data_IF_732596701784
#
_entry.id   IF_732596701784
#
_cell.length_a   1.000
_cell.length_b   1.000
_cell.length_c   1.000
_cell.angle_alpha   90.00
_cell.angle_beta   90.00
_cell.angle_gamma   90.00
#
_symmetry.space_group_name_H-M   'P 1'
#
loop_
_entity.id
_entity.type
_entity.pdbx_description
1 polymer ?
#
# COMPACT_ATOMS: atom_id res chain seq x y z
N UNK A 1 17.27 -2.47 -23.84
CA UNK A 1 17.07 -2.88 -22.73
C UNK A 1 16.12 -1.99 -21.81
N UNK A 2 14.75 -2.03 -21.67
CA UNK A 2 14.26 -1.65 -20.80
C UNK A 2 13.49 -1.95 -19.56
N UNK A 3 13.25 -0.64 -18.67
CA UNK A 3 12.74 -1.43 -17.44
C UNK A 3 11.24 -0.49 -17.41
N UNK A 4 10.18 -1.90 -16.62
CA UNK A 4 8.68 -1.34 -17.00
C UNK A 4 8.75 -1.25 -15.34
N UNK A 5 8.16 -0.34 -14.53
CA UNK A 5 7.11 -0.40 -13.08
C UNK A 5 6.04 -0.03 -13.84
N UNK A 6 5.09 -1.08 -13.04
CA UNK A 6 3.68 -1.47 -13.32
C UNK A 6 3.12 -1.16 -11.88
N UNK A 7 2.37 -0.28 -12.00
CA UNK A 7 1.49 -0.35 -10.96
C UNK A 7 0.18 -0.83 -10.99
N UNK A 8 -1.01 -0.34 -10.43
CA UNK A 8 -2.01 -1.09 -10.39
C UNK A 8 -3.46 -0.97 -12.04
N UNK A 9 -3.20 0.19 -11.90
CA UNK A 9 -3.62 0.97 -13.01
C UNK A 9 -3.59 0.33 -14.04
N UNK A 10 -2.28 -1.01 -14.65
CA UNK A 10 -2.24 -1.86 -15.47
C UNK A 10 -3.17 -2.83 -15.05
N UNK A 11 -3.62 -3.53 -14.06
CA UNK A 11 -4.52 -4.53 -13.83
C UNK A 11 -5.69 -4.09 -13.92
N UNK A 12 -6.41 -2.80 -14.17
CA UNK A 12 -7.72 -1.90 -14.15
C UNK A 12 -7.88 -1.98 -15.46
N UNK A 13 -6.72 -2.02 -16.45
CA UNK A 13 -6.56 -1.12 -17.66
C UNK A 13 -7.08 -2.68 -18.48
N UNK A 14 -6.63 -3.87 -17.80
CA UNK A 14 -7.12 -5.43 -18.10
C UNK A 14 -8.41 -5.50 -17.75
N UNK A 15 -9.31 -4.44 -16.85
CA UNK A 15 -10.67 -4.83 -16.41
C UNK A 15 -10.74 -6.14 -15.26
N UNK A 16 -9.32 -5.48 -14.45
CA UNK A 16 -9.64 -6.85 -13.70
C UNK A 16 -9.76 -5.77 -12.23
N UNK A 17 -10.54 -6.49 -11.01
CA UNK A 17 -11.27 -5.76 -10.00
C UNK A 17 -10.14 -5.44 -9.18
N UNK A 18 -9.26 -5.10 -9.06
CA UNK A 18 -7.89 -4.36 -8.26
C UNK A 18 -7.68 -3.45 -7.73
N UNK A 19 -8.56 -2.81 -7.43
CA UNK A 19 -9.08 -1.36 -6.79
C UNK A 19 -9.05 -1.72 -5.14
N UNK A 20 -8.60 -1.52 -4.17
CA UNK A 20 -9.11 -1.27 -3.06
C UNK A 20 -10.74 -0.95 -2.52
N UNK A 21 -11.44 -0.65 -3.41
CA UNK A 21 -13.18 -0.47 -3.41
C UNK A 21 -13.15 -1.98 -3.60
N UNK A 22 -12.63 -2.44 -4.35
CA UNK A 22 -13.20 -4.02 -5.10
C UNK A 22 -12.34 -5.01 -3.63
N UNK A 23 -11.44 -4.28 -3.19
CA UNK A 23 -11.09 -5.52 -1.92
C UNK A 23 -12.39 -5.23 -0.65
N UNK A 24 -12.77 -3.54 -0.65
CA UNK A 24 -13.67 -3.87 0.06
C UNK A 24 -14.81 -4.61 0.12
N UNK A 25 -15.22 -4.41 -1.18
CA UNK A 25 -16.67 -5.36 -1.80
C UNK A 25 -16.42 -6.39 -1.23
N UNK A 26 -15.14 -7.27 -1.59
CA UNK A 26 -14.75 -8.29 -1.13
C UNK A 26 -14.88 -8.41 0.47
N UNK A 27 -14.90 -7.31 0.91
CA UNK A 27 -14.79 -8.17 2.83
C UNK A 27 -16.19 -7.84 2.78
N UNK A 28 -16.89 -6.89 2.25
CA UNK A 28 -18.44 -6.95 2.63
C UNK A 28 -19.01 -8.09 2.42
N UNK A 29 -18.69 -8.97 1.03
CA UNK A 29 -19.36 -10.05 1.13
C UNK A 29 -18.85 -11.38 1.91
N UNK A 30 -17.67 -11.80 2.67
CA UNK A 30 -17.08 -12.58 2.98
C UNK A 30 -16.66 -12.03 4.45
N UNK A 31 -16.76 -11.49 4.98
CA UNK A 31 -16.73 -10.75 6.15
C UNK A 31 -16.94 -9.55 6.55
N UNK A 32 -18.39 -9.48 7.05
CA UNK A 32 -19.56 -8.45 7.14
C UNK A 32 -18.82 -8.06 8.28
N UNK A 33 -18.72 -8.60 9.37
CA UNK A 33 -18.61 -7.94 10.72
C UNK A 33 -17.05 -7.90 11.40
N UNK A 34 -15.96 -7.84 10.56
CA UNK A 34 -14.41 -7.43 9.98
C UNK A 34 -14.76 -5.96 9.32
N UNK A 35 -15.66 -6.03 8.34
CA UNK A 35 -15.62 -4.66 7.65
C UNK A 35 -15.95 -3.78 8.06
N UNK A 36 -17.30 -4.22 8.99
CA UNK A 36 -17.46 -2.61 10.37
C UNK A 36 -16.90 -2.34 11.39
N UNK A 37 -16.45 -3.61 11.78
CA UNK A 37 -15.71 -2.94 12.95
C UNK A 37 -14.61 -2.15 12.69
N UNK A 38 -14.21 -2.65 11.39
CA UNK A 38 -12.71 -1.82 10.74
C UNK A 38 -13.15 -0.76 10.40
N UNK A 39 -14.30 -0.03 9.42
CA UNK A 39 -14.58 1.06 8.69
C UNK A 39 -14.90 1.67 10.07
N UNK A 40 -15.27 1.61 11.08
CA UNK A 40 -16.02 2.27 12.37
C UNK A 40 -14.91 3.27 13.16
N UNK A 41 -13.67 2.44 13.07
CA UNK A 41 -12.35 3.10 13.07
C UNK A 41 -12.11 4.26 12.90
N UNK A 42 -12.98 4.47 11.20
CA UNK A 42 -12.46 5.94 10.61
C UNK A 42 -13.68 5.89 10.55
N UNK A 43 -14.79 6.56 11.55
CA UNK A 43 -15.76 7.18 11.58
C UNK A 43 -16.83 7.00 10.33
N UNK A 44 -16.36 5.87 9.54
CA UNK A 44 -17.34 4.98 9.01
C UNK A 44 -18.72 3.87 8.98
N UNK A 45 -20.10 4.65 8.81
CA UNK A 45 -20.79 3.72 9.58
C UNK A 45 -21.56 2.92 7.98
N UNK A 46 -22.40 1.52 8.78
CA UNK A 46 -22.51 1.10 7.26
C UNK A 46 -23.74 1.70 6.19
N UNK A 47 -24.64 2.64 6.56
CA UNK A 47 -25.26 3.56 6.05
C UNK A 47 -24.99 4.87 5.22
N UNK A 48 -23.34 5.37 5.42
CA UNK A 48 -22.53 6.39 4.93
C UNK A 48 -22.52 5.90 3.01
N UNK A 49 -22.99 6.92 2.49
CA UNK A 49 -22.82 7.04 0.85
C UNK A 49 -21.25 6.33 0.53
N UNK A 50 -21.50 5.24 -0.40
CA UNK A 50 -20.07 4.62 -1.17
C UNK A 50 -19.33 6.01 -1.54
N UNK A 51 -19.13 7.09 -1.98
CA UNK A 51 -18.15 8.46 -2.24
C UNK A 51 -17.96 8.66 -0.61
N UNK A 52 -18.69 8.83 0.44
CA UNK A 52 -17.90 9.24 1.57
C UNK A 52 -16.66 8.18 2.06
N UNK A 53 -17.48 6.94 1.88
CA UNK A 53 -16.38 5.63 2.34
C UNK A 53 -15.22 5.55 1.11
N UNK A 54 -15.34 6.03 0.28
CA UNK A 54 -14.28 5.94 -0.71
C UNK A 54 -13.57 7.14 -0.89
N UNK A 55 -13.70 8.14 -0.07
CA UNK A 55 -12.88 9.47 0.09
C UNK A 55 -12.26 9.55 1.11
N UNK A 56 -12.79 8.81 2.41
CA UNK A 56 -12.19 9.16 3.41
C UNK A 56 -10.98 7.85 3.84
N UNK A 57 -11.57 6.51 3.17
CA UNK A 57 -10.71 5.65 3.66
C UNK A 57 -9.93 5.06 2.10
N UNK A 58 -11.43 4.36 1.45
CA UNK A 58 -10.67 3.44 0.00
C UNK A 58 -10.12 3.92 -0.97
N UNK A 59 -10.29 5.08 -1.37
CA UNK A 59 -9.83 6.00 -2.62
C UNK A 59 -7.86 5.90 -2.50
N UNK A 60 -7.41 6.06 -1.81
CA UNK A 60 -5.86 6.39 -1.07
C UNK A 60 -5.91 5.50 0.43
N UNK A 61 -6.44 4.45 0.24
CA UNK A 61 -6.68 3.39 1.43
C UNK A 61 -4.97 3.14 1.93
N UNK A 62 -3.81 2.96 1.72
CA UNK A 62 -3.05 2.58 2.02
C UNK A 62 -1.93 4.31 3.19
N UNK A 63 -2.19 5.18 2.66
CA UNK A 63 -2.67 6.41 3.07
C UNK A 63 -3.42 6.50 4.34
N UNK A 64 -4.77 6.57 4.13
CA UNK A 64 -5.58 6.51 4.82
C UNK A 64 -5.38 5.50 6.40
N UNK A 65 -4.60 4.28 5.81
CA UNK A 65 -4.30 3.69 7.47
C UNK A 65 -3.77 4.60 8.33
N UNK A 66 -3.01 5.43 8.26
CA UNK A 66 -2.37 6.23 9.08
C UNK A 66 -3.55 7.40 9.78
N UNK A 67 -5.08 7.57 9.24
CA UNK A 67 -5.79 8.20 9.86
C UNK A 67 -7.24 8.03 11.10
N UNK A 68 -6.74 6.62 11.40
CA UNK A 68 -7.45 6.32 12.65
C UNK A 68 -7.80 7.05 13.39
N UNK A 69 -9.19 6.86 13.79
CA UNK A 69 -9.92 7.98 14.68
C UNK A 69 -8.90 7.75 16.14
N UNK A 70 -8.03 8.34 17.12
CA UNK A 70 -7.77 8.55 18.45
C UNK A 70 -8.55 8.72 19.12
N UNK A 71 -9.61 9.00 19.39
CA UNK A 71 -10.55 10.11 20.11
C UNK A 71 -11.05 9.07 20.52
N UNK A 72 -11.77 8.19 19.42
CA UNK A 72 -12.61 6.92 19.29
C UNK A 72 -11.91 5.62 20.92
N UNK A 73 -10.61 5.89 20.30
CA UNK A 73 -9.87 4.87 21.01
C UNK A 73 -9.91 4.77 22.18
N UNK A 74 -9.84 6.18 22.35
CA UNK A 74 -9.59 6.78 23.73
C UNK A 74 -11.26 6.94 24.22
N UNK A 75 -12.01 6.80 23.77
CA UNK A 75 -13.38 6.75 24.42
C UNK A 75 -13.59 5.66 24.82
N UNK A 76 -13.42 4.56 24.21
CA UNK A 76 -13.64 3.21 24.28
C UNK A 76 -13.21 2.61 24.99
N UNK A 77 -11.45 2.90 25.45
CA UNK A 77 -10.55 3.32 27.13
C UNK A 77 -11.25 3.65 27.83
N UNK A 78 -12.31 4.79 28.18
CA UNK A 78 -12.29 5.81 28.98
C UNK A 78 -14.30 4.70 29.77
N UNK A 79 -14.28 4.06 28.50
CA UNK A 79 -15.59 3.13 29.10
C UNK A 79 -15.10 1.74 29.32
N UNK A 80 -14.11 1.12 29.59
CA UNK A 80 -13.77 -0.13 29.68
C UNK A 80 -13.76 0.10 31.96
N UNK A 81 -14.88 -0.40 31.95
CA UNK A 81 -14.91 -0.98 33.91
C UNK A 81 -13.70 -1.71 34.46
N UNK A 82 -13.02 -0.75 35.34
CA UNK A 82 -11.58 -1.46 36.00
C UNK A 82 -11.98 -2.30 37.26
N UNK A 83 -12.39 -3.44 37.34
CA UNK A 83 -12.71 -3.75 39.02
C UNK A 83 -11.82 -3.03 39.77
N UNK A 84 -12.28 -2.37 41.17
CA UNK A 84 -11.82 -2.39 42.24
C UNK A 84 -10.67 -2.76 42.74
N UNK A 85 -10.74 -4.44 42.44
CA UNK A 85 -9.20 -4.88 43.00
C UNK A 85 -8.06 -5.32 42.05
N UNK A 86 -7.87 -4.61 41.29
CA UNK A 86 -7.18 -4.37 40.12
C UNK A 86 -6.05 -3.07 40.42
N UNK A 87 -4.67 -3.55 41.35
CA UNK A 87 -3.54 -2.41 41.17
C UNK A 87 -3.42 -2.27 39.86
N UNK A 88 -2.56 -1.18 39.90
CA UNK A 88 -1.66 -0.50 38.46
C UNK A 88 -1.25 -1.71 37.24
N UNK A 89 -0.88 -2.47 38.00
CA UNK A 89 -0.60 -3.58 36.75
C UNK A 89 -2.45 -3.96 36.20
N UNK A 90 -3.32 -4.08 36.97
CA UNK A 90 -4.08 -4.46 36.18
C UNK A 90 -4.64 -3.68 35.59
N UNK A 91 -4.61 -2.38 35.18
CA UNK A 91 -5.00 -1.37 34.35
C UNK A 91 -4.76 -1.74 33.16
N UNK A 92 -3.44 -1.79 32.60
CA UNK A 92 -2.08 -2.11 31.26
C UNK A 92 -3.01 -3.59 31.18
N UNK A 93 -3.05 -4.88 31.52
CA UNK A 93 -2.94 -5.89 31.18
C UNK A 93 -4.89 -6.14 30.49
N UNK A 94 -5.92 -5.03 31.56
CA UNK A 94 -7.18 -5.01 30.78
C UNK A 94 -7.56 -4.58 29.95
N UNK A 95 -6.97 -3.39 29.43
CA UNK A 95 -6.72 -2.27 28.65
C UNK A 95 -6.14 -3.54 26.91
N UNK A 96 -4.86 -3.65 27.89
CA UNK A 96 -4.57 -4.69 26.60
C UNK A 96 -5.18 -5.84 25.92
N UNK A 97 -6.14 -6.57 27.04
CA UNK A 97 -6.71 -7.45 26.55
C UNK A 97 -7.96 -6.66 26.28
N UNK A 98 -8.67 -6.18 26.39
CA UNK A 98 -10.12 -5.34 25.41
C UNK A 98 -9.31 -5.05 24.19
N UNK A 99 -8.51 -4.24 24.09
CA UNK A 99 -8.16 -3.75 22.67
C UNK A 99 -7.50 -4.77 21.67
N UNK A 100 -6.12 -6.03 22.47
CA UNK A 100 -6.28 -7.29 21.76
C UNK A 100 -7.30 -7.69 20.88
N UNK A 101 -8.33 -8.09 22.00
CA UNK A 101 -9.62 -8.91 20.98
C UNK A 101 -10.26 -7.54 20.01
N UNK A 102 -10.35 -6.34 20.39
CA UNK A 102 -10.97 -5.50 19.30
C UNK A 102 -9.91 -5.13 17.74
N UNK A 103 -8.59 -5.38 18.20
CA UNK A 103 -7.40 -4.71 17.27
C UNK A 103 -6.90 -6.04 16.84
N UNK A 104 -6.85 -7.18 17.35
CA UNK A 104 -6.87 -8.75 16.45
C UNK A 104 -7.49 -8.45 15.23
N UNK A 105 -8.19 -8.30 14.71
CA UNK A 105 -8.70 -8.22 13.36
C UNK A 105 -7.98 -7.25 12.12
N UNK A 106 -7.03 -6.28 12.49
CA UNK A 106 -5.99 -5.89 11.78
C UNK A 106 -4.74 -7.01 10.97
N UNK A 107 -4.59 -7.88 12.09
CA UNK A 107 -3.70 -8.74 11.54
C UNK A 107 -4.24 -9.61 10.73
N UNK A 108 -5.38 -9.51 10.50
CA UNK A 108 -6.35 -10.54 9.65
C UNK A 108 -6.11 -9.37 8.25
N UNK A 109 -6.17 -8.34 8.16
CA UNK A 109 -6.33 -7.02 6.60
C UNK A 109 -5.32 -8.37 5.98
N UNK A 110 -4.27 -8.53 6.39
CA UNK A 110 -3.15 -8.94 5.32
C UNK A 110 -3.58 -10.75 4.92
N UNK A 111 -4.64 -11.49 5.99
CA UNK A 111 -5.03 -12.55 5.11
C UNK A 111 -6.09 -12.61 4.26
N UNK A 112 -6.63 -11.45 4.67
CA UNK A 112 -7.93 -10.95 3.69
C UNK A 112 -7.74 -10.28 2.06
N UNK A 113 -6.91 -9.36 2.33
CA UNK A 113 -5.64 -9.30 1.03
C UNK A 113 -5.47 -10.32 -0.12
N UNK A 114 -4.70 -11.17 0.97
CA UNK A 114 -4.15 -12.69 -0.30
C UNK A 114 -5.23 -13.22 -0.40
N UNK A 115 -6.52 -13.70 0.51
CA UNK A 115 -7.47 -14.51 0.08
C UNK A 115 -8.20 -13.74 -1.36
N UNK A 116 -8.13 -12.40 -1.29
CA UNK A 116 -9.09 -11.18 -1.95
C UNK A 116 -8.38 -11.79 -3.38
N UNK A 117 -6.76 -11.77 -3.45
CA UNK A 117 -5.94 -11.61 -4.75
C UNK A 117 -5.96 -12.78 -5.00
N UNK A 118 -6.49 -13.76 -4.50
CA UNK A 118 -6.52 -15.38 -5.10
C UNK A 118 -7.82 -15.59 -6.14
N UNK A 119 -9.06 -14.89 -5.70
CA UNK A 119 -10.53 -14.58 -6.70
C UNK A 119 -10.34 -13.39 -7.61
N UNK A 120 -9.08 -13.29 -8.43
CA UNK A 120 -9.24 -12.27 -9.23
C UNK A 120 -9.13 -13.05 -10.64
N UNK A 121 -10.00 -12.77 -11.28
CA UNK A 121 -9.79 -13.88 -12.57
C UNK A 121 -8.99 -13.25 -13.69
N UNK A 122 -7.89 -14.01 -13.59
CA UNK A 122 -6.74 -13.60 -14.52
C UNK A 122 -6.99 -14.74 -15.72
N UNK A 123 -7.74 -15.67 -15.97
CA UNK A 123 -7.96 -16.53 -16.71
C UNK A 123 -8.44 -16.16 -18.34
N UNK A 124 -9.17 -14.91 -18.29
CA UNK A 124 -9.45 -14.89 -19.38
C UNK A 124 -8.88 -13.55 -19.94
N UNK A 125 -8.02 -13.10 -18.92
CA UNK A 125 -7.09 -11.74 -19.52
C UNK A 125 -6.41 -12.22 -20.45
N UNK A 126 -6.63 -11.18 -21.46
CA UNK A 126 -5.44 -10.85 -22.68
C UNK A 126 -4.64 -9.89 -22.67
N UNK A 127 -3.50 -10.04 -23.49
CA UNK A 127 -2.46 -8.50 -23.74
C UNK A 127 -3.56 -7.39 -24.34
N UNK A 128 -3.08 -6.03 -24.17
CA UNK A 128 -3.87 -5.16 -24.27
C UNK A 128 -3.01 -4.29 -24.89
N UNK A 129 -1.52 -4.39 -24.91
CA UNK A 129 -0.47 -3.67 -25.44
C UNK A 129 0.78 -4.66 -26.35
N UNK A 130 1.25 -4.24 -27.28
CA UNK A 130 2.76 -4.75 -28.23
C UNK A 130 3.61 -4.11 -27.42
N UNK A 131 3.48 -3.71 -26.53
CA UNK A 131 5.01 -3.04 -25.74
C UNK A 131 5.56 -3.75 -25.09
N UNK A 132 4.62 -4.52 -24.42
CA UNK A 132 4.86 -5.75 -23.27
C UNK A 132 5.34 -6.97 -23.91
N UNK A 133 6.24 -7.32 -24.31
CA UNK A 133 6.67 -8.99 -24.81
C UNK A 133 7.87 -9.75 -24.67
N UNK A 134 7.34 -10.85 -24.39
CA UNK A 134 8.67 -11.32 -24.19
C UNK A 134 9.93 -11.94 -25.06
N UNK A 135 10.79 -10.91 -24.81
CA UNK A 135 11.90 -10.86 -25.69
C UNK A 135 13.25 -10.99 -25.29
N UNK A 136 12.93 -11.70 -23.85
CA UNK A 136 14.37 -12.12 -22.84
C UNK A 136 15.19 -10.45 -22.46
N UNK A 137 14.97 -9.18 -23.15
CA UNK A 137 15.85 -8.16 -22.75
C UNK A 137 15.28 -6.90 -21.41
N UNK A 138 13.73 -7.14 -21.24
CA UNK A 138 13.29 -5.93 -20.78
C UNK A 138 13.40 -7.22 -19.17
N UNK A 139 12.84 -5.93 -18.25
CA UNK A 139 12.71 -6.32 -16.61
C UNK A 139 11.95 -5.74 -16.38
N UNK A 140 11.31 -6.15 -15.08
CA UNK A 140 9.87 -5.72 -14.98
C UNK A 140 9.90 -5.23 -13.42
N UNK A 141 8.91 -4.30 -12.50
CA UNK A 141 9.80 -4.10 -11.22
C UNK A 141 7.83 -3.96 -11.43
N UNK A 142 6.82 -4.47 -10.09
CA UNK A 142 5.47 -4.53 -10.12
C UNK A 142 5.32 -4.18 -8.79
N UNK A 143 4.23 -3.73 -8.67
CA UNK A 143 3.80 -2.80 -7.11
C UNK A 143 2.63 -3.71 -7.26
N UNK A 144 1.98 -4.52 -8.19
CA UNK A 144 0.83 -5.66 -8.51
C UNK A 144 1.56 -6.39 -7.68
N UNK A 145 0.01 -6.95 -6.68
CA UNK A 145 0.27 -8.86 -6.42
C UNK A 145 -0.48 -9.69 -7.45
N UNK A 146 -0.72 -9.28 -8.46
CA UNK A 146 -1.67 -10.42 -9.60
C UNK A 146 -0.64 -10.67 -10.67
N UNK A 147 -0.10 -12.10 -11.37
CA UNK A 147 0.91 -12.38 -12.08
C UNK A 147 0.56 -12.03 -13.49
N UNK A 148 -0.47 -10.92 -13.64
CA UNK A 148 -0.68 -10.20 -15.16
C UNK A 148 0.27 -10.02 -15.65
N UNK A 149 1.31 -10.13 -15.73
CA UNK A 149 2.91 -10.06 -16.37
C UNK A 149 3.20 -11.64 -17.33
N UNK A 150 3.05 -12.32 -15.97
CA UNK A 150 3.50 -13.56 -16.21
C UNK A 150 2.25 -14.49 -17.18
N UNK A 151 1.12 -14.22 -16.28
CA UNK A 151 -0.13 -15.42 -16.89
C UNK A 151 -0.26 -14.79 -18.20
N UNK A 152 -0.61 -13.43 -18.82
CA UNK A 152 -1.16 -12.93 -19.85
C UNK A 152 -0.05 -12.68 -20.84
N UNK A 153 0.71 -12.04 -20.48
CA UNK A 153 1.88 -11.68 -21.11
C UNK A 153 3.46 -12.32 -21.52
N UNK A 154 3.31 -13.49 -20.50
CA UNK A 154 3.91 -14.94 -20.61
C UNK A 154 5.46 -14.46 -20.07
N UNK A 155 5.52 -13.63 -19.68
CA UNK A 155 6.70 -12.84 -19.21
C UNK A 155 7.55 -14.14 -18.01
N UNK A 156 8.83 -14.38 -17.84
CA UNK A 156 9.88 -14.95 -17.56
C UNK A 156 9.36 -14.47 -15.85
N UNK A 157 9.38 -15.14 -15.57
CA UNK A 157 9.18 -14.84 -13.52
C UNK A 157 10.31 -14.56 -13.44
N UNK A 158 11.29 -15.19 -13.56
CA UNK A 158 12.88 -14.24 -13.12
C UNK A 158 12.90 -12.75 -13.49
N UNK A 159 12.54 -12.18 -14.22
CA UNK A 159 12.25 -11.23 -14.79
C UNK A 159 11.40 -10.35 -14.50
N UNK A 160 10.13 -10.49 -13.53
CA UNK A 160 9.56 -9.87 -13.15
C UNK A 160 9.58 -9.35 -11.35
N UNK A 161 9.80 -8.00 -10.91
CA UNK A 161 10.35 -8.39 -9.11
C UNK A 161 9.09 -7.65 -8.65
N UNK A 162 7.58 -8.88 -8.25
CA UNK A 162 7.31 -7.62 -7.04
C UNK A 162 7.46 -7.68 -5.91
N UNK A 163 7.78 -6.24 -5.81
CA UNK A 163 8.19 -5.48 -5.13
C UNK A 163 7.50 -5.78 -3.19
N UNK A 164 6.10 -5.73 -3.68
CA UNK A 164 4.84 -6.10 -2.34
C UNK A 164 4.60 -6.93 -2.20
N UNK A 165 5.54 -7.92 -2.79
CA UNK A 165 5.41 -9.58 -2.69
C UNK A 165 3.90 -9.89 -3.19
N UNK A 166 3.42 -11.37 -4.12
CA UNK A 166 2.16 -11.64 -4.59
C UNK A 166 2.07 -13.15 -4.05
N UNK A 167 1.17 -13.71 -4.93
CA UNK A 167 0.71 -15.36 -4.85
C UNK A 167 2.09 -16.56 -5.27
N UNK A 168 2.46 -16.25 -5.82
CA UNK A 168 3.74 -17.26 -6.28
C UNK A 168 4.37 -17.72 -4.77
N UNK A 169 5.09 -19.00 -4.96
CA UNK A 169 5.63 -19.78 -3.72
C UNK A 169 6.83 -18.72 -3.50
N UNK A 170 7.50 -18.30 -3.88
CA UNK A 170 8.89 -17.65 -3.70
C UNK A 170 8.88 -16.50 -3.60
N UNK A 171 7.80 -15.44 -3.48
CA UNK A 171 7.81 -13.96 -3.10
C UNK A 171 6.77 -14.38 -1.38
N UNK A 172 7.19 -13.04 -0.95
CA UNK A 172 6.78 -12.48 0.16
C UNK A 172 5.05 -12.76 -0.26
N UNK A 173 4.56 -12.88 0.60
CA UNK A 173 3.00 -12.29 0.78
C UNK A 173 2.94 -10.86 0.54
N UNK A 174 1.20 -10.72 0.21
CA UNK A 174 0.77 -9.31 -0.23
C UNK A 174 1.46 -8.56 0.97
N UNK A 175 2.07 -7.37 0.44
CA UNK A 175 2.20 -6.48 1.75
C UNK A 175 1.49 -5.26 1.80
N UNK A 176 0.73 -5.26 2.55
CA UNK A 176 -0.51 -3.53 2.49
C UNK A 176 0.20 -2.62 3.99
N UNK A 177 -0.20 -1.34 3.85
CA UNK A 177 0.31 -0.18 5.34
C UNK A 177 0.64 0.68 4.43
N UNK A 178 0.55 1.84 5.99
CA UNK A 178 0.89 3.47 5.41
C UNK A 178 2.60 3.52 5.54
N UNK A 179 3.27 4.84 5.09
CA UNK A 179 4.38 5.23 5.11
C UNK A 179 3.87 6.63 6.17
N UNK A 180 3.26 6.16 7.32
CA UNK A 180 3.46 8.24 7.89
C UNK A 180 3.74 7.71 9.29
N UNK A 181 5.34 7.70 9.22
CA UNK A 181 5.89 7.53 10.60
C UNK A 181 5.51 8.81 11.49
N UNK A 182 5.25 9.83 11.20
CA UNK A 182 4.62 11.11 12.10
C UNK A 182 4.11 10.48 13.01
N UNK A 183 3.15 9.79 12.19
CA UNK A 183 1.78 9.12 13.69
C UNK A 183 2.43 8.24 14.62
N UNK A 184 3.83 7.64 14.27
CA UNK A 184 4.40 6.47 15.23
C UNK A 184 4.92 8.02 16.39
N UNK A 185 5.59 8.85 16.05
CA UNK A 185 6.84 9.32 16.60
C UNK A 185 5.81 10.36 17.30
N UNK A 186 4.23 10.94 16.78
CA UNK A 186 3.40 11.66 17.53
C UNK A 186 3.34 10.90 18.85
N UNK A 187 2.65 9.46 18.71
CA UNK A 187 1.85 8.86 19.82
C UNK A 187 2.97 8.23 20.82
N UNK A 188 4.34 8.24 20.62
CA UNK A 188 5.25 7.85 21.25
C UNK A 188 5.51 9.30 22.02
N UNK A 189 5.58 10.88 21.53
CA UNK A 189 5.57 11.76 22.34
C UNK A 189 4.22 11.31 23.37
N UNK A 190 3.32 11.66 23.13
CA UNK A 190 1.93 11.76 23.30
C UNK A 190 2.12 10.76 24.62
N UNK A 191 2.36 9.75 24.53
CA UNK A 191 2.92 8.62 25.41
C UNK A 191 4.01 9.27 26.74
N UNK A 192 5.05 9.40 26.49
CA UNK A 192 6.27 9.96 27.04
C UNK A 192 5.83 10.87 27.83
N UNK A 193 5.04 11.72 27.37
CA UNK A 193 4.23 12.73 28.23
C UNK A 193 3.38 12.47 29.33
N UNK A 194 2.51 11.33 29.01
CA UNK A 194 1.82 10.92 30.28
C UNK A 194 2.67 9.82 30.74
N UNK A 195 3.81 9.59 30.78
CA UNK A 195 4.01 9.17 31.44
C UNK A 195 5.19 10.05 32.84
N UNK A 196 5.55 11.10 32.18
CA UNK A 196 6.11 12.24 32.92
C UNK A 196 4.92 12.29 33.94
N UNK A 197 3.41 12.63 33.84
CA UNK A 197 2.48 12.93 34.56
C UNK A 197 2.20 11.91 35.50
N UNK A 198 2.72 10.39 35.51
CA UNK A 198 2.27 9.54 35.82
C UNK A 198 0.89 8.88 35.41
N UNK A 199 0.55 9.30 34.60
CA UNK A 199 -0.95 9.00 33.57
C UNK A 199 -0.73 7.38 33.24
N UNK A 200 -1.13 6.58 34.03
CA UNK A 200 -0.59 5.32 33.92
C UNK A 200 -1.97 4.79 32.70
N UNK A 201 -3.22 5.39 32.62
CA UNK A 201 -4.37 4.80 31.74
C UNK A 201 -4.22 5.55 30.54
N UNK A 202 -3.17 6.86 29.91
CA UNK A 202 -3.21 7.57 29.27
C UNK A 202 -1.94 6.89 28.32
N UNK A 203 -1.24 5.69 29.26
CA UNK A 203 0.53 5.42 28.55
C UNK A 203 0.10 4.63 28.12
N UNK A 204 -1.22 3.47 28.87
CA UNK A 204 -1.53 2.40 27.87
C UNK A 204 -2.31 2.47 26.71
N UNK A 205 -3.42 3.00 26.89
CA UNK A 205 -4.21 3.78 25.24
C UNK A 205 -2.71 4.18 24.45
N UNK A 206 -1.98 5.07 24.68
CA UNK A 206 -1.02 5.28 23.63
C UNK A 206 -0.17 4.80 23.57
N UNK A 207 0.14 3.20 24.29
CA UNK A 207 0.59 1.99 23.61
C UNK A 207 -0.29 1.05 22.65
N UNK A 208 -1.36 0.90 22.90
CA UNK A 208 -2.47 0.35 21.79
C UNK A 208 -2.68 1.14 20.64
N UNK A 209 -2.35 2.54 20.36
CA UNK A 209 -2.58 3.70 19.57
C UNK A 209 -1.25 2.91 18.69
N UNK A 210 -0.12 3.00 19.31
CA UNK A 210 1.30 2.97 19.02
C UNK A 210 1.48 1.15 17.87
N UNK A 211 0.82 0.36 19.01
CA UNK A 211 0.97 -0.76 18.23
C UNK A 211 -0.07 -1.01 16.89
N UNK A 212 -1.33 -0.23 16.98
CA UNK A 212 -1.70 -0.33 15.25
C UNK A 212 -1.01 0.65 14.73
N UNK A 213 -0.23 1.42 14.87
CA UNK A 213 0.17 2.59 13.94
C UNK A 213 1.43 1.37 13.34
N UNK A 214 2.68 0.69 14.14
CA UNK A 214 3.30 -0.16 14.10
C UNK A 214 2.96 -1.37 13.15
N UNK A 215 1.95 -2.39 13.75
CA UNK A 215 1.42 -3.15 12.71
C UNK A 215 1.06 -2.72 11.24
N UNK A 216 0.58 -1.82 10.93
CA UNK A 216 0.05 -1.34 10.01
C UNK A 216 1.19 -0.36 8.99
N UNK A 217 2.39 -0.17 9.23
CA UNK A 217 3.08 0.72 8.98
C UNK A 217 3.82 -0.03 8.04
N UNK A 218 4.07 0.27 6.68
CA UNK A 218 4.75 -0.45 5.50
C UNK A 218 6.17 0.44 5.27
N UNK A 219 7.17 -0.44 6.07
CA UNK A 219 8.96 0.46 6.49
C UNK A 219 8.87 -0.36 4.78
N UNK A 220 9.17 0.60 3.56
CA UNK A 220 9.67 0.89 2.27
C UNK A 220 11.15 0.31 1.92
N UNK A 221 12.21 0.55 3.64
CA UNK A 221 13.52 0.84 3.45
C UNK A 221 13.42 -0.64 3.53
N UNK A 222 13.05 -1.63 4.12
CA UNK A 222 13.08 -3.36 4.61
C UNK A 222 12.98 -3.91 2.94
N UNK A 223 12.12 -3.32 2.10
CA UNK A 223 12.40 -3.67 0.62
C UNK A 223 13.28 -3.56 -0.60
N UNK A 224 13.40 -2.25 -0.08
CA UNK A 224 15.01 -1.41 -1.06
C UNK A 224 16.00 -2.93 -1.52
N UNK A 225 16.30 -3.60 -0.37
CA UNK A 225 17.41 -4.61 -1.02
C UNK A 225 16.80 -5.39 -2.09
N UNK A 226 15.74 -5.40 -2.74
CA UNK A 226 15.17 -6.40 -3.65
C UNK A 226 15.45 -6.08 -4.90
N UNK A 227 15.78 -4.29 -4.54
CA UNK A 227 16.12 -3.59 -6.17
C UNK A 227 17.54 -3.68 -6.39
N UNK A 228 18.96 -4.70 -5.63
CA UNK A 228 19.37 -4.72 -6.03
C UNK A 228 20.06 -5.27 -7.18
N UNK A 229 18.89 -6.05 -7.44
CA UNK A 229 19.20 -7.06 -8.44
C UNK A 229 19.44 -6.44 -9.87
N UNK A 230 18.84 -5.04 -9.61
CA UNK A 230 18.89 -3.79 -10.81
C UNK A 230 20.49 -3.45 -11.22
N UNK A 231 21.39 -3.53 -10.57
CA UNK A 231 22.42 -3.01 -10.26
C UNK A 231 23.46 -3.64 -12.00
N UNK A 232 23.02 -4.98 -12.14
CA UNK A 232 23.56 -6.32 -13.17
C UNK A 232 23.23 -5.44 -14.49
N UNK A 233 21.79 -4.75 -14.23
CA UNK A 233 21.23 -3.70 -15.87
C UNK A 233 21.44 -2.56 -15.61
N UNK A 234 21.73 -2.21 -17.01
CA UNK A 234 21.51 -0.90 -17.44
C UNK A 234 20.39 -0.03 -18.56
N UNK A 235 19.55 -0.30 -17.91
CA UNK A 235 18.20 0.21 -19.08
C UNK A 235 18.30 1.52 -19.41
N UNK A 236 18.32 1.71 -20.68
CA UNK A 236 18.67 2.97 -21.11
C UNK A 236 17.40 3.50 -21.20
N UNK A 237 15.80 2.60 -20.90
CA UNK A 237 14.65 3.67 -20.76
C UNK A 237 14.09 2.68 -19.36
N UNK A 238 13.21 3.74 -18.67
CA UNK A 238 12.80 3.53 -17.78
C UNK A 238 10.92 4.12 -18.13
N UNK A 239 10.21 2.68 -18.25
CA UNK A 239 8.67 2.84 -18.66
C UNK A 239 7.49 2.51 -17.20
N UNK A 240 7.14 3.44 -17.07
CA UNK A 240 6.35 3.76 -15.78
C UNK A 240 4.59 3.77 -16.35
N UNK A 241 4.13 2.94 -15.91
CA UNK A 241 2.38 2.44 -16.00
C UNK A 241 1.61 1.98 -15.32
N UNK A 242 0.61 2.16 -15.01
CA UNK A 242 -0.65 2.43 -14.14
C UNK A 242 -0.42 2.74 -12.77
N UNK A 243 0.97 3.37 -12.60
CA UNK A 243 1.66 4.30 -11.16
C UNK A 243 1.32 5.50 -10.91
N UNK A 244 0.60 5.80 -9.93
CA UNK A 244 0.35 7.07 -9.35
C UNK A 244 1.44 7.85 -9.33
N UNK A 245 2.84 7.46 -8.94
CA UNK A 245 4.31 8.31 -8.48
C UNK A 245 3.71 8.91 -7.73
N UNK A 246 3.26 8.52 -6.60
CA UNK A 246 2.94 9.11 -5.33
C UNK A 246 2.82 8.41 -4.60
N UNK A 247 2.67 9.15 -2.85
CA UNK A 247 2.50 8.42 -1.84
C UNK A 247 4.00 7.57 -1.29
N UNK A 248 3.87 6.50 -0.14
CA UNK A 248 5.16 5.74 0.04
C UNK A 248 5.71 4.71 -0.63
N UNK A 249 5.53 5.14 -1.89
CA UNK A 249 6.31 4.48 -3.13
C UNK A 249 7.86 5.24 -3.65
N UNK A 250 7.42 6.50 -2.98
CA UNK A 250 8.06 6.97 -4.20
C UNK A 250 9.86 7.08 -3.91
N UNK A 251 10.28 6.91 -2.92
CA UNK A 251 11.39 6.20 -2.28
C UNK A 251 12.07 5.51 -3.29
N UNK A 252 11.25 4.54 -3.68
CA UNK A 252 11.31 3.02 -4.64
C UNK A 252 12.06 4.24 -6.21
N UNK A 253 11.81 5.05 -6.81
CA UNK A 253 11.98 5.73 -7.87
C UNK A 253 13.38 6.40 -7.94
N UNK A 254 14.03 7.18 -6.76
CA UNK A 254 14.94 7.55 -5.95
C UNK A 254 15.91 6.48 -6.25
N UNK A 255 15.76 5.21 -5.56
CA UNK A 255 16.79 4.25 -5.52
C UNK A 255 16.90 3.74 -6.91
N UNK A 256 15.96 3.75 -7.65
CA UNK A 256 15.95 2.94 -8.97
C UNK A 256 16.86 3.39 -9.86
N UNK A 257 16.58 5.32 -9.93
CA UNK A 257 17.25 6.24 -10.46
C UNK A 257 19.34 5.85 -10.44
N UNK A 258 19.00 6.06 -9.07
CA UNK A 258 20.63 5.81 -8.65
C UNK A 258 21.25 4.49 -9.14
N UNK A 259 21.11 3.34 -8.63
CA UNK A 259 21.34 1.62 -9.40
C UNK A 259 21.36 2.32 -11.08
N UNK A 260 20.58 2.66 -11.78
CA UNK A 260 20.72 2.82 -13.06
C UNK A 260 21.73 4.43 -13.47
N UNK A 261 22.04 4.77 -12.72
CA UNK A 261 23.34 5.34 -12.79
C UNK A 261 23.11 6.68 -12.97
N UNK A 262 21.39 7.38 -13.19
CA UNK A 262 21.19 8.46 -13.08
C UNK A 262 21.37 8.91 -14.82
N UNK A 263 20.90 8.16 -15.78
CA UNK A 263 21.03 8.24 -17.44
C UNK A 263 20.30 7.65 -18.13
N UNK A 264 18.93 6.93 -17.49
CA UNK A 264 18.01 6.61 -18.00
C UNK A 264 17.16 7.52 -18.55
N UNK A 265 16.37 7.76 -19.29
CA UNK A 265 15.19 8.43 -19.65
C UNK A 265 14.09 7.32 -19.50
N UNK A 266 13.22 8.49 -18.77
CA UNK A 266 11.39 8.33 -18.00
C UNK A 266 10.54 8.22 -18.60
N UNK A 267 10.12 7.01 -19.33
CA UNK A 267 9.09 7.60 -20.39
C UNK A 267 7.98 7.30 -19.07
N UNK A 268 6.76 8.29 -18.83
CA UNK A 268 5.62 8.16 -17.92
C UNK A 268 4.58 8.42 -18.63
N UNK A 269 3.31 7.14 -18.21
CA UNK A 269 2.18 7.28 -18.66
C UNK A 269 1.25 7.67 -17.89
N UNK A 270 0.61 8.74 -18.05
CA UNK A 270 -0.46 9.51 -16.92
C UNK A 270 -1.49 8.90 -17.73
N UNK A 271 -2.79 8.73 -17.11
CA UNK A 271 -4.48 8.03 -17.25
C UNK A 271 -5.48 9.53 -17.21
N UNK A 272 -4.92 10.26 -16.28
CA UNK A 272 -5.22 11.63 -15.60
C UNK A 272 -4.40 12.96 -15.93
N UNK A 273 -4.75 13.45 -16.83
CA UNK A 273 -4.39 14.98 -17.65
C UNK A 273 -3.92 15.81 -16.54
N UNK A 274 -4.77 15.83 -15.61
CA UNK A 274 -4.77 17.04 -14.38
C UNK A 274 -3.26 16.23 -13.36
N UNK A 275 -3.36 14.97 -13.69
CA UNK A 275 -2.12 14.52 -12.52
C UNK A 275 -0.74 14.77 -13.56
N UNK A 276 -0.72 14.67 -14.19
CA UNK A 276 0.69 14.73 -15.46
C UNK A 276 1.42 15.89 -14.32
N UNK A 277 1.57 16.98 -14.25
CA UNK A 277 2.53 17.78 -13.94
C UNK A 277 2.88 17.28 -12.12
N UNK A 278 2.01 17.10 -11.46
CA UNK A 278 1.93 16.43 -10.37
C UNK A 278 2.33 14.82 -10.14
N UNK A 279 2.50 14.34 -10.94
CA UNK A 279 3.58 12.61 -11.39
C UNK A 279 4.84 13.18 -11.54
N UNK A 280 5.34 14.45 -12.61
CA UNK A 280 6.10 14.94 -12.97
C UNK A 280 7.05 15.43 -12.05
N UNK A 281 7.00 16.48 -11.18
CA UNK A 281 6.96 17.33 -9.45
C UNK A 281 7.93 16.12 -9.17
N UNK A 282 6.45 15.13 -8.56
CA UNK A 282 7.43 14.01 -7.75
C UNK A 282 8.27 13.41 -8.40
N UNK A 283 8.95 12.75 -9.55
CA UNK A 283 9.76 12.56 -9.87
C UNK A 283 10.87 13.53 -10.09
N UNK A 284 11.15 14.52 -10.32
CA UNK A 284 12.03 15.58 -10.15
C UNK A 284 12.46 15.90 -8.60
N UNK A 285 11.54 15.77 -7.14
CA UNK A 285 11.88 15.49 -6.12
C UNK A 285 12.73 14.51 -5.56
N UNK A 286 12.69 13.01 -6.30
CA UNK A 286 13.19 11.98 -6.81
C UNK A 286 14.51 11.77 -6.96
N UNK A 287 14.94 13.41 -7.54
CA UNK A 287 16.57 13.19 -8.19
C UNK A 287 16.19 13.14 -9.58
N UNK A 288 15.36 12.34 -10.10
CA UNK A 288 15.17 12.37 -11.90
C UNK A 288 15.59 13.73 -12.46
N UNK A 289 16.01 14.20 -13.57
CA UNK A 289 16.39 15.13 -14.17
C UNK A 289 15.09 15.99 -15.01
N UNK A 290 14.73 16.64 -15.01
CA UNK A 290 13.40 16.73 -15.71
C UNK A 290 13.50 16.98 -17.14
N UNK A 291 14.58 17.55 -17.69
CA UNK A 291 15.29 16.59 -19.16
C UNK A 291 14.96 15.15 -19.46
N UNK A 292 15.50 14.39 -18.73
CA UNK A 292 15.34 13.15 -18.57
C UNK A 292 13.89 12.45 -19.05
N UNK A 293 12.82 12.82 -18.21
CA UNK A 293 11.24 12.95 -18.22
C UNK A 293 10.53 13.18 -19.06
N UNK A 294 9.64 12.48 -19.86
CA UNK A 294 8.86 12.42 -21.14
C UNK A 294 7.50 11.60 -20.56
N UNK A 295 6.33 12.63 -20.09
CA UNK A 295 5.02 12.05 -19.64
C UNK A 295 4.74 12.07 -21.40
N UNK A 296 3.39 10.96 -21.09
CA UNK A 296 2.46 10.41 -22.32
C UNK A 296 2.07 9.90 -22.07
N UNK A 297 0.48 10.09 -23.16
CA UNK A 297 -0.62 9.47 -22.37
C UNK A 297 -0.58 8.51 -22.66
N UNK A 298 -1.58 7.53 -21.52
CA UNK A 298 -1.69 5.92 -21.51
C UNK A 298 -2.09 5.48 -22.36
N UNK A 299 -3.62 6.23 -23.27
CA UNK A 299 -4.02 5.91 -24.67
C UNK A 299 -2.85 5.16 -25.51
N UNK A 300 -1.57 5.83 -25.31
CA UNK A 300 -0.58 5.29 -26.64
C UNK A 300 0.04 4.07 -26.26
N UNK A 301 -0.09 3.61 -25.08
CA UNK A 301 0.39 2.03 -24.50
C UNK A 301 -0.31 1.41 -24.75
N UNK A 302 -1.82 1.03 -25.30
CA UNK A 302 -2.71 0.39 -25.21
C UNK A 302 -2.95 0.62 -26.42
N UNK A 303 -1.95 -0.25 -27.65
CA UNK A 303 -2.14 -0.67 -29.22
C UNK A 303 -3.20 -1.45 -29.16
N UNK A 304 -3.77 -2.74 -28.62
CA UNK A 304 -4.18 -4.13 -29.01
C UNK A 304 -5.99 -3.69 -28.65
N UNK A 305 -6.10 -2.43 -27.95
CA UNK A 305 -7.57 -2.12 -27.35
C UNK A 305 -9.05 -2.35 -28.28
#
# INVERSE_FOLDING_TARGET
>A
MRLFIIGNGFDRAHNLPTSYWDFRTHLETHYPDFLAAFEQHYYIVPNDSEEFKKNLLWNDFETNLANIDEDIIIEDALGVEMGLESGDVGIEDTLRIHFRSEYQYISKLAVYLKQWVKTIPLAATRPITSQISNNNKDIFITFNYTSVLEDTYQIDPEKVLHIHGSLREYDDDPILGHGNRNRIEDIKAKRNEAIIWSDEKKVSICRVIEEYYNTTFKNVANYMHKLSSLYKYRPQEIIVIGHSVAGIDLPYYKRINDLTNRKALWKVYYFDKTKEDCMRQSLIEQGISHKRIQMVDCAEFYDLT
#
